data_IF_013604994912
#
_entry.id   IF_013604994912
#
_cell.length_a   1.000
_cell.length_b   1.000
_cell.length_c   1.000
_cell.angle_alpha   90.00
_cell.angle_beta   90.00
_cell.angle_gamma   90.00
#
_symmetry.space_group_name_H-M   'P 1'
#
loop_
_entity.id
_entity.type
_entity.pdbx_description
1 polymer ?
#
# COMPACT_ATOMS: atom_id res chain seq x y z
N UNK A 1 34.47 -16.30 -8.85
CA UNK A 1 33.46 -14.95 -8.67
C UNK A 1 33.42 -14.14 -10.02
N UNK A 2 32.85 -14.46 -11.08
CA UNK A 2 33.29 -13.62 -12.65
C UNK A 2 33.32 -12.21 -12.39
N UNK A 3 34.54 -11.86 -13.12
CA UNK A 3 34.67 -9.92 -12.86
C UNK A 3 33.75 -9.11 -13.90
N UNK A 4 32.20 -9.46 -13.75
CA UNK A 4 31.09 -8.93 -14.83
C UNK A 4 31.53 -7.76 -14.04
N UNK A 5 32.07 -6.37 -14.93
CA UNK A 5 32.00 -5.02 -15.00
C UNK A 5 30.76 -4.46 -15.09
N UNK A 6 29.83 -3.67 -13.92
CA UNK A 6 29.22 -2.25 -14.36
C UNK A 6 29.31 -2.47 -15.27
N UNK A 7 27.94 -2.38 -16.96
CA UNK A 7 27.91 -1.83 -18.31
C UNK A 7 28.96 -0.61 -18.55
N UNK A 8 29.59 -0.29 -19.62
CA UNK A 8 30.33 0.88 -20.08
C UNK A 8 29.15 1.50 -20.84
N UNK A 9 29.23 2.50 -20.48
CA UNK A 9 28.36 3.62 -21.62
C UNK A 9 27.96 3.41 -22.74
N UNK A 10 28.92 2.53 -24.02
CA UNK A 10 28.43 2.17 -24.78
C UNK A 10 27.91 0.73 -25.15
N UNK A 11 27.87 0.12 -24.08
CA UNK A 11 27.25 -1.08 -24.14
C UNK A 11 25.83 -0.92 -23.56
N UNK A 12 25.71 0.29 -22.50
CA UNK A 12 24.07 0.51 -22.04
C UNK A 12 23.33 1.05 -23.53
N UNK A 13 24.14 1.95 -24.46
CA UNK A 13 23.74 2.30 -25.52
C UNK A 13 23.17 1.55 -26.64
N UNK A 14 23.97 0.54 -26.74
CA UNK A 14 23.94 -0.68 -27.75
C UNK A 14 22.74 -1.85 -27.55
N UNK A 15 22.59 -2.08 -25.99
CA UNK A 15 21.69 -2.39 -25.40
C UNK A 15 20.21 -1.36 -25.44
N UNK A 16 20.21 -1.03 -25.45
CA UNK A 16 18.78 0.13 -25.94
C UNK A 16 18.68 0.38 -26.43
N UNK A 17 19.68 0.33 -27.64
CA UNK A 17 19.62 0.38 -29.56
C UNK A 17 18.46 -1.04 -29.97
N UNK A 18 19.04 -2.76 -29.03
CA UNK A 18 18.04 -3.74 -29.54
C UNK A 18 16.88 -3.43 -29.13
N UNK A 19 16.69 -3.10 -27.58
CA UNK A 19 15.42 -3.01 -27.06
C UNK A 19 14.46 -1.91 -28.02
N UNK A 20 14.75 -0.89 -28.70
CA UNK A 20 14.24 -0.01 -29.37
C UNK A 20 14.00 -0.97 -30.91
N UNK A 21 14.88 -1.39 -31.50
CA UNK A 21 14.93 -1.91 -32.57
C UNK A 21 14.03 -3.51 -32.23
N UNK A 22 13.51 -4.02 -31.35
CA UNK A 22 12.58 -5.32 -30.97
C UNK A 22 11.64 -4.59 -30.51
N UNK A 23 11.55 -3.51 -29.67
CA UNK A 23 9.86 -2.94 -29.64
C UNK A 23 9.68 -2.68 -31.40
N UNK A 24 10.40 -1.83 -32.20
CA UNK A 24 9.66 -1.36 -33.33
C UNK A 24 9.00 -2.74 -34.54
N UNK A 25 10.25 -4.32 -33.89
CA UNK A 25 10.13 -5.25 -34.62
C UNK A 25 8.33 -5.69 -34.32
N UNK A 26 8.13 -5.23 -33.36
CA UNK A 26 6.90 -6.33 -32.18
C UNK A 26 5.67 -4.83 -32.81
N UNK A 27 5.44 -3.44 -33.07
CA UNK A 27 4.55 -2.92 -33.88
C UNK A 27 4.42 -3.31 -35.01
N UNK A 28 5.47 -3.39 -35.75
CA UNK A 28 5.97 -3.66 -37.41
C UNK A 28 5.29 -5.37 -37.36
N UNK A 29 5.08 -6.02 -36.80
CA UNK A 29 4.31 -7.24 -36.55
C UNK A 29 2.62 -7.10 -36.37
N UNK A 30 2.44 -5.99 -35.07
CA UNK A 30 1.35 -5.80 -34.45
C UNK A 30 0.48 -5.21 -35.93
N UNK A 31 0.88 -4.01 -36.80
CA UNK A 31 0.34 -3.71 -37.82
C UNK A 31 0.41 -4.12 -38.87
N UNK A 32 1.16 -5.21 -39.36
CA UNK A 32 1.10 -6.25 -39.95
C UNK A 32 -0.28 -7.41 -40.28
N UNK A 33 -0.13 -8.00 -38.79
CA UNK A 33 -1.81 -8.76 -38.37
C UNK A 33 -3.44 -8.06 -39.03
N UNK A 34 -3.74 -8.89 -39.07
CA UNK A 34 -4.85 -8.11 -39.54
C UNK A 34 -6.13 -7.81 -38.18
N UNK A 35 -5.77 -8.64 -37.38
CA UNK A 35 -6.61 -8.29 -35.86
C UNK A 35 -5.91 -7.39 -35.21
N UNK A 36 -4.38 -7.00 -35.18
CA UNK A 36 -3.47 -6.53 -34.58
C UNK A 36 -4.18 -4.77 -35.12
N UNK A 37 -4.08 -4.83 -36.80
CA UNK A 37 -4.15 -3.28 -37.28
C UNK A 37 -5.94 -2.98 -36.83
N UNK A 38 -6.82 -3.83 -36.77
CA UNK A 38 -8.17 -3.43 -36.56
C UNK A 38 -8.35 -2.99 -34.99
N UNK A 39 -7.50 -3.71 -34.34
CA UNK A 39 -6.86 -3.39 -32.87
C UNK A 39 -6.52 -1.79 -32.51
N UNK A 40 -5.56 -1.68 -32.75
CA UNK A 40 -4.61 -0.45 -33.39
C UNK A 40 -5.70 0.61 -34.06
N UNK A 41 -6.26 0.43 -34.98
CA UNK A 41 -7.54 1.26 -35.26
C UNK A 41 -8.61 1.56 -34.40
N UNK A 42 -9.24 0.38 -33.38
CA UNK A 42 -10.05 0.83 -32.75
C UNK A 42 -9.58 1.54 -31.61
N UNK A 43 -8.39 1.83 -31.28
CA UNK A 43 -7.65 2.15 -30.20
C UNK A 43 -7.43 4.01 -30.39
N UNK A 44 -7.44 4.26 -32.09
CA UNK A 44 -7.31 5.24 -32.71
C UNK A 44 -8.72 6.16 -32.51
N UNK A 45 -9.74 5.46 -32.77
CA UNK A 45 -10.83 5.73 -32.69
C UNK A 45 -11.38 6.06 -31.15
N UNK A 46 -11.41 4.96 -30.60
CA UNK A 46 -11.47 5.76 -28.66
C UNK A 46 -10.94 6.75 -28.84
N UNK A 47 -9.50 7.48 -29.22
CA UNK A 47 -8.78 8.40 -28.70
C UNK A 47 -9.57 9.85 -29.65
N UNK A 48 -9.89 9.85 -30.69
CA UNK A 48 -11.03 10.41 -31.61
C UNK A 48 -12.52 11.24 -30.86
N UNK A 49 -12.84 10.07 -30.29
CA UNK A 49 -13.95 10.04 -29.82
C UNK A 49 -13.56 10.43 -28.23
N UNK A 50 -12.21 10.61 -27.92
CA UNK A 50 -12.07 11.21 -26.45
C UNK A 50 -12.38 10.20 -25.37
N UNK A 51 -12.44 8.96 -25.43
CA UNK A 51 -12.30 8.00 -24.63
C UNK A 51 -11.31 7.00 -24.42
N UNK A 52 -10.39 7.74 -25.42
CA UNK A 52 -9.22 7.62 -24.10
C UNK A 52 -8.03 8.50 -24.21
N UNK A 53 -7.29 8.42 -23.93
CA UNK A 53 -6.08 9.99 -23.85
C UNK A 53 -4.68 9.43 -23.87
N UNK A 54 -3.94 10.12 -24.94
CA UNK A 54 -2.08 10.28 -24.64
C UNK A 54 -2.22 9.54 -23.05
N UNK A 55 -2.58 10.46 -21.90
CA UNK A 55 -1.85 9.82 -21.10
C UNK A 55 -1.94 8.37 -20.28
N UNK A 56 -3.29 7.84 -21.28
CA UNK A 56 -3.79 6.47 -20.55
C UNK A 56 -2.72 5.63 -21.92
N UNK A 57 -2.40 5.83 -22.80
CA UNK A 57 -1.76 4.98 -23.49
C UNK A 57 -0.31 4.84 -23.31
N UNK A 58 0.59 5.77 -23.26
CA UNK A 58 1.84 6.16 -23.01
C UNK A 58 2.78 5.79 -21.83
N UNK A 59 3.65 5.04 -21.74
CA UNK A 59 4.54 4.46 -20.87
C UNK A 59 5.26 5.70 -19.89
N UNK A 60 5.12 7.19 -20.34
CA UNK A 60 5.62 7.98 -20.09
C UNK A 60 4.90 9.42 -19.94
N UNK A 61 3.69 9.55 -19.52
CA UNK A 61 3.11 10.73 -20.16
C UNK A 61 3.11 12.32 -19.25
N UNK A 62 3.45 12.07 -18.24
CA UNK A 62 3.76 13.25 -17.08
C UNK A 62 5.54 13.65 -17.30
N UNK A 63 5.82 13.33 -18.74
CA UNK A 63 7.52 13.70 -19.03
C UNK A 63 7.75 15.12 -18.97
N UNK A 64 8.62 15.71 -18.57
CA UNK A 64 8.95 17.40 -18.39
C UNK A 64 9.63 17.48 -19.88
N UNK A 65 8.62 18.59 -20.67
CA UNK A 65 8.40 18.97 -22.13
C UNK A 65 7.58 18.41 -22.64
N UNK A 66 7.06 17.07 -22.53
CA UNK A 66 6.03 16.36 -23.19
C UNK A 66 4.53 17.64 -23.62
N UNK A 67 4.72 17.64 -25.12
CA UNK A 67 3.15 18.11 -25.55
C UNK A 67 2.34 17.67 -25.53
N UNK A 68 1.35 17.15 -24.82
CA UNK A 68 0.58 16.11 -24.82
C UNK A 68 -0.47 16.29 -25.94
N UNK A 69 -1.23 17.17 -26.58
CA UNK A 69 -1.94 17.86 -27.46
C UNK A 69 -1.44 17.14 -28.77
N UNK A 70 0.42 17.43 -29.06
CA UNK A 70 0.61 17.51 -30.08
C UNK A 70 0.91 15.79 -30.29
N UNK A 71 1.39 15.11 -29.26
CA UNK A 71 1.45 13.91 -28.98
C UNK A 71 0.19 13.22 -29.28
N UNK A 72 -0.77 13.52 -29.08
CA UNK A 72 -2.07 12.73 -28.90
C UNK A 72 -2.33 12.71 -30.10
N UNK A 73 -2.24 14.09 -31.16
CA UNK A 73 -2.62 13.83 -33.09
C UNK A 73 -1.44 13.14 -33.42
N UNK A 74 -0.62 13.06 -33.50
CA UNK A 74 0.74 12.46 -33.97
C UNK A 74 0.08 10.70 -33.55
N UNK A 75 -0.30 10.19 -32.06
CA UNK A 75 -0.35 8.90 -31.88
C UNK A 75 -1.77 8.52 -32.61
N UNK A 76 -2.96 9.34 -32.39
CA UNK A 76 -4.24 9.05 -33.35
C UNK A 76 -3.88 8.96 -34.73
N UNK A 77 -3.01 9.61 -35.23
CA UNK A 77 -2.76 9.54 -36.94
C UNK A 77 -2.17 8.41 -37.17
N UNK A 78 -0.89 8.09 -36.56
CA UNK A 78 -0.35 6.61 -36.52
C UNK A 78 -0.82 5.49 -36.47
N UNK A 79 -1.93 6.02 -35.57
CA UNK A 79 -3.03 4.24 -34.84
C UNK A 79 -3.82 4.23 -36.31
N UNK A 80 -4.60 5.28 -37.04
CA UNK A 80 -5.53 5.53 -38.15
C UNK A 80 -4.79 4.59 -39.37
N UNK A 81 -3.62 5.12 -39.50
CA UNK A 81 -2.77 4.08 -40.51
C UNK A 81 -2.70 2.86 -40.69
N UNK A 82 -3.10 1.94 -39.60
CA UNK A 82 -3.27 0.47 -39.66
C UNK A 82 -4.34 0.44 -40.69
N UNK A 83 -5.05 0.85 -41.16
CA UNK A 83 -6.06 0.96 -42.39
C UNK A 83 -5.82 0.58 -43.45
N UNK A 84 -4.23 1.46 -43.63
CA UNK A 84 -3.78 1.53 -44.98
C UNK A 84 -3.16 0.43 -45.54
N UNK A 85 -3.52 0.25 -46.80
CA UNK A 85 -3.65 -1.18 -47.60
C UNK A 85 -1.70 -1.02 -48.31
N UNK A 86 -0.63 0.08 -47.90
CA UNK A 86 -0.14 0.47 -48.20
C UNK A 86 1.46 0.09 -46.76
N UNK A 87 1.88 -1.46 -47.52
CA UNK A 87 2.95 -2.02 -46.34
C UNK A 87 3.70 -0.54 -45.49
N UNK A 88 3.94 0.08 -46.94
CA UNK A 88 5.28 1.73 -46.43
C UNK A 88 4.58 2.57 -45.39
N UNK A 89 3.45 2.60 -45.41
CA UNK A 89 2.79 3.55 -44.26
C UNK A 89 2.15 2.99 -42.86
N UNK A 90 2.18 1.80 -43.05
CA UNK A 90 2.57 0.72 -41.97
C UNK A 90 3.28 0.77 -41.11
N UNK A 91 4.65 0.41 -41.75
CA UNK A 91 5.57 0.39 -41.55
C UNK A 91 6.06 1.94 -40.54
N UNK A 92 5.73 3.01 -41.11
CA UNK A 92 6.21 4.40 -40.75
C UNK A 92 5.24 4.72 -39.25
N UNK A 93 3.96 4.28 -39.64
CA UNK A 93 3.24 4.01 -38.47
C UNK A 93 4.14 3.59 -36.93
N UNK A 94 4.04 1.85 -37.72
CA UNK A 94 4.78 1.38 -36.24
C UNK A 94 5.92 1.56 -35.98
N UNK A 95 7.03 2.33 -36.72
CA UNK A 95 7.93 3.29 -35.98
C UNK A 95 7.91 4.50 -35.07
N UNK A 96 6.44 4.77 -35.57
CA UNK A 96 6.22 5.55 -34.68
C UNK A 96 5.46 5.77 -33.25
N UNK A 97 4.64 4.65 -33.74
CA UNK A 97 4.44 3.95 -32.06
C UNK A 97 4.90 3.00 -31.40
N UNK A 98 6.24 2.70 -32.10
CA UNK A 98 7.58 2.25 -31.21
C UNK A 98 8.07 3.20 -30.44
N UNK A 99 8.11 4.49 -31.18
CA UNK A 99 9.10 5.94 -30.44
C UNK A 99 8.36 6.59 -29.15
N UNK A 100 6.99 6.59 -29.50
CA UNK A 100 6.11 7.22 -28.62
C UNK A 100 5.97 6.37 -26.91
N UNK A 101 6.47 4.61 -27.77
CA UNK A 101 6.47 4.00 -26.35
C UNK A 101 4.96 4.07 -25.68
N UNK A 102 3.96 3.25 -26.56
CA UNK A 102 2.87 2.96 -25.80
C UNK A 102 3.06 1.86 -24.39
N UNK A 103 2.37 1.99 -23.51
CA UNK A 103 2.35 1.75 -21.88
C UNK A 103 2.14 -0.22 -21.96
N UNK A 104 2.72 -0.63 -21.38
CA UNK A 104 3.10 -2.38 -21.37
C UNK A 104 1.87 -3.05 -21.15
N UNK A 105 0.47 -2.38 -20.67
CA UNK A 105 -0.22 -3.02 -20.14
C UNK A 105 -1.02 -3.02 -21.84
N UNK A 106 -1.50 -2.04 -22.22
CA UNK A 106 -2.06 -1.98 -23.58
C UNK A 106 -1.06 -2.78 -24.70
N UNK A 107 -0.02 -2.57 -24.66
CA UNK A 107 0.56 -3.81 -25.51
C UNK A 107 0.51 -5.13 -25.20
N UNK A 108 0.23 -5.64 -24.38
CA UNK A 108 -0.17 -7.37 -23.98
C UNK A 108 -1.44 -7.17 -24.43
N UNK A 109 -2.59 -6.36 -23.81
CA UNK A 109 -3.79 -6.61 -24.67
C UNK A 109 -3.70 -6.30 -26.32
N UNK A 110 -2.84 -6.13 -26.69
CA UNK A 110 -2.96 -5.74 -28.24
C UNK A 110 -2.58 -7.36 -28.75
N UNK A 111 -1.17 -7.61 -28.08
CA UNK A 111 -0.75 -8.80 -28.37
C UNK A 111 -1.65 -10.19 -28.57
N UNK A 112 -2.01 -10.24 -26.94
CA UNK A 112 -3.28 -11.00 -27.16
C UNK A 112 -4.27 -10.95 -27.71
N UNK A 113 -5.31 -10.04 -28.07
CA UNK A 113 -5.93 -9.67 -29.38
C UNK A 113 -5.28 -10.74 -30.22
N UNK A 114 -4.15 -10.29 -30.77
CA UNK A 114 -3.71 -10.97 -32.09
C UNK A 114 -3.80 -12.71 -31.91
N UNK A 115 -3.43 -13.13 -30.50
CA UNK A 115 -3.07 -14.52 -30.47
C UNK A 115 -4.16 -15.11 -30.19
N UNK A 116 -5.34 -14.63 -30.00
CA UNK A 116 -6.89 -15.05 -29.81
C UNK A 116 -7.40 -15.21 -31.42
N UNK A 117 -7.59 -14.42 -32.06
CA UNK A 117 -7.79 -14.50 -33.55
C UNK A 117 -6.15 -15.36 -34.56
N UNK A 118 -5.47 -15.78 -34.05
CA UNK A 118 -4.38 -16.48 -34.60
C UNK A 118 -4.96 -18.15 -35.38
N UNK A 119 -6.29 -18.44 -34.33
CA UNK A 119 -7.20 -19.80 -34.43
C UNK A 119 -7.90 -19.68 -35.85
N UNK A 120 -7.76 -18.63 -36.22
CA UNK A 120 -9.07 -18.30 -37.36
C UNK A 120 -8.16 -17.88 -38.60
N UNK A 121 -7.64 -17.09 -38.47
CA UNK A 121 -6.99 -16.25 -39.39
C UNK A 121 -5.17 -16.81 -39.63
N UNK A 122 -4.90 -17.04 -40.65
CA UNK A 122 -3.70 -17.65 -41.54
C UNK A 122 -2.39 -16.72 -41.13
N UNK A 123 -2.69 -15.25 -41.47
CA UNK A 123 -1.95 -14.21 -41.65
C UNK A 123 -1.86 -13.88 -40.09
N UNK A 124 -2.42 -13.87 -39.26
CA UNK A 124 -2.37 -13.73 -37.28
C UNK A 124 -1.36 -14.50 -37.16
N UNK A 125 -1.54 -15.90 -37.56
CA UNK A 125 -1.01 -16.66 -37.20
C UNK A 125 0.54 -16.33 -37.62
N UNK A 126 0.76 -16.06 -38.65
CA UNK A 126 2.08 -15.39 -39.02
C UNK A 126 2.80 -14.73 -38.39
N UNK A 127 1.99 -13.57 -38.16
CA UNK A 127 2.49 -12.61 -37.02
C UNK A 127 2.81 -12.47 -35.55
N UNK A 128 2.03 -13.82 -35.22
CA UNK A 128 2.15 -14.23 -33.38
C UNK A 128 3.64 -14.94 -33.42
N UNK A 129 4.39 -15.71 -34.40
CA UNK A 129 5.53 -16.33 -34.80
C UNK A 129 6.23 -14.50 -34.86
N UNK A 130 5.80 -13.50 -35.46
CA UNK A 130 7.06 -12.25 -35.65
C UNK A 130 6.94 -11.99 -34.05
N UNK A 131 6.05 -11.68 -33.22
CA UNK A 131 5.48 -11.02 -32.42
C UNK A 131 6.44 -11.91 -31.01
N UNK A 132 6.01 -13.09 -31.45
CA UNK A 132 6.72 -13.98 -30.01
C UNK A 132 8.63 -13.72 -29.96
N UNK A 133 8.94 -13.84 -31.62
CA UNK A 133 10.68 -13.62 -31.65
C UNK A 133 10.97 -12.09 -31.09
N UNK A 134 10.25 -11.12 -31.39
CA UNK A 134 10.31 -9.85 -31.02
C UNK A 134 10.52 -9.73 -29.43
N UNK A 135 9.01 -10.45 -28.98
CA UNK A 135 9.27 -10.63 -27.40
C UNK A 135 10.50 -11.10 -26.96
N UNK A 136 10.38 -12.23 -27.30
CA UNK A 136 11.91 -13.01 -27.12
C UNK A 136 13.07 -12.17 -26.92
N UNK A 137 13.55 -11.11 -28.05
CA UNK A 137 14.32 -10.29 -28.57
C UNK A 137 14.47 -8.98 -27.17
N UNK A 138 13.50 -8.48 -27.09
CA UNK A 138 12.95 -7.50 -26.12
C UNK A 138 13.63 -7.81 -24.66
N UNK A 139 12.86 -9.03 -24.16
CA UNK A 139 12.71 -9.59 -23.03
C UNK A 139 14.84 -10.30 -22.59
N UNK A 140 15.25 -10.95 -23.54
CA UNK A 140 16.97 -11.12 -23.56
C UNK A 140 17.36 -9.48 -22.98
N UNK A 141 17.28 -8.51 -24.12
CA UNK A 141 17.83 -7.67 -24.35
C UNK A 141 17.57 -6.60 -22.69
N UNK A 142 16.35 -6.66 -22.48
CA UNK A 142 16.10 -6.24 -20.75
C UNK A 142 16.86 -6.70 -20.21
N UNK A 143 16.89 -8.02 -19.67
CA UNK A 143 17.53 -9.19 -19.13
C UNK A 143 19.04 -8.69 -18.91
N UNK A 144 19.81 -8.75 -19.72
CA UNK A 144 20.95 -8.12 -20.37
C UNK A 144 21.27 -6.87 -20.05
N UNK A 145 20.12 -5.69 -19.63
CA UNK A 145 20.51 -4.60 -19.46
C UNK A 145 20.24 -4.59 -17.56
N UNK A 146 19.25 -5.05 -16.91
CA UNK A 146 19.27 -5.40 -15.95
C UNK A 146 20.43 -6.39 -15.31
N UNK A 147 20.45 -7.56 -15.47
CA UNK A 147 22.20 -8.41 -14.90
C UNK A 147 23.50 -7.31 -15.14
N UNK A 148 23.42 -6.88 -15.88
CA UNK A 148 24.89 -6.08 -16.18
C UNK A 148 24.63 -4.78 -14.61
N UNK A 149 24.06 -4.41 -14.31
CA UNK A 149 23.40 -3.39 -13.39
C UNK A 149 22.86 -3.73 -11.73
N UNK A 150 22.63 -5.19 -11.42
CA UNK A 150 22.67 -5.56 -10.33
C UNK A 150 23.54 -5.21 -9.33
N UNK A 151 24.87 -4.96 -9.48
CA UNK A 151 26.39 -4.56 -8.73
C UNK A 151 25.69 -3.00 -8.25
N UNK A 152 24.90 -2.17 -9.06
CA UNK A 152 24.69 -0.76 -8.48
C UNK A 152 23.63 -0.69 -7.54
N UNK A 153 22.61 -2.07 -7.93
CA UNK A 153 21.54 -1.95 -6.59
C UNK A 153 22.37 -2.27 -5.07
N UNK A 154 23.27 -3.45 -5.04
CA UNK A 154 23.96 -3.85 -3.37
C UNK A 154 24.66 -2.22 -3.47
N UNK A 155 25.26 -1.70 -4.52
CA UNK A 155 26.14 -0.30 -3.99
C UNK A 155 25.28 0.72 -2.95
N UNK A 156 24.17 0.67 -3.53
CA UNK A 156 22.96 1.95 -2.84
C UNK A 156 22.63 1.32 -2.00
N UNK A 157 22.25 -0.38 -1.95
CA UNK A 157 21.17 -1.04 -0.50
C UNK A 157 21.88 -0.92 0.80
N UNK A 158 23.38 -0.97 0.18
CA UNK A 158 24.63 -0.72 1.85
C UNK A 158 24.50 0.54 2.22
N UNK A 159 24.29 1.64 1.93
CA UNK A 159 23.90 2.82 2.11
C UNK A 159 22.87 2.73 3.11
N UNK A 160 21.84 1.76 3.35
CA UNK A 160 20.72 1.56 4.07
C UNK A 160 20.41 0.04 5.19
N UNK A 161 21.91 -0.43 5.25
CA UNK A 161 21.87 -1.14 6.37
C UNK A 161 21.85 -0.46 7.91
N UNK A 162 21.48 -1.64 8.82
CA UNK A 162 21.08 -0.92 10.13
C UNK A 162 20.16 -0.25 10.66
N UNK A 163 19.06 -0.58 9.41
CA UNK A 163 17.69 0.53 9.42
C UNK A 163 16.34 -0.43 9.64
N UNK A 164 16.72 -1.63 10.48
CA UNK A 164 15.84 -2.61 10.85
C UNK A 164 15.15 -3.69 8.78
N UNK A 165 15.95 -3.41 8.03
CA UNK A 165 15.60 -4.15 7.31
C UNK A 165 16.98 -4.66 6.55
N UNK A 166 16.71 -6.63 6.31
CA UNK A 166 17.88 -7.03 6.11
C UNK A 166 18.47 -6.53 4.69
N UNK A 167 19.63 -6.95 4.33
CA UNK A 167 19.83 -6.73 3.38
C UNK A 167 19.84 -7.11 2.21
N UNK A 168 19.04 -8.54 2.28
CA UNK A 168 18.67 -9.15 0.97
C UNK A 168 17.27 -8.54 0.21
N UNK A 169 16.60 -8.52 1.54
CA UNK A 169 15.39 -7.58 1.27
C UNK A 169 15.35 -6.31 0.89
N UNK A 170 16.14 -5.28 1.11
CA UNK A 170 16.87 -3.92 0.58
C UNK A 170 17.14 -4.49 -1.08
N UNK A 171 18.03 -5.47 -1.18
CA UNK A 171 18.79 -5.61 -2.53
C UNK A 171 17.28 -5.74 -3.37
N UNK A 172 16.14 -6.77 -2.72
CA UNK A 172 14.93 -7.09 -3.30
C UNK A 172 14.41 -5.72 -3.76
N UNK A 173 13.91 -5.15 -2.67
CA UNK A 173 13.14 -3.59 -3.41
C UNK A 173 13.92 -2.52 -4.36
N UNK A 174 15.29 -2.93 -4.50
CA UNK A 174 16.46 -2.17 -5.23
C UNK A 174 16.19 -2.65 -6.82
N UNK A 175 16.02 -3.77 -6.33
CA UNK A 175 15.97 -4.88 -8.15
C UNK A 175 14.49 -4.22 -8.65
N UNK A 176 13.29 -4.16 -7.83
CA UNK A 176 12.05 -3.71 -8.42
C UNK A 176 12.28 -2.17 -8.77
N UNK A 177 13.07 -1.41 -8.11
CA UNK A 177 13.49 0.32 -8.90
C UNK A 177 14.35 0.29 -9.87
N UNK A 178 15.08 -0.55 -9.77
CA UNK A 178 15.79 -1.09 -11.20
C UNK A 178 15.06 -1.82 -12.43
N UNK A 179 14.75 -2.27 -11.93
CA UNK A 179 12.96 -2.86 -13.41
C UNK A 179 12.46 -2.20 -13.77
N UNK A 180 11.82 -0.89 -12.63
CA UNK A 180 11.08 0.22 -13.14
C UNK A 180 11.94 1.33 -14.41
N UNK A 181 13.20 1.47 -13.65
CA UNK A 181 14.13 2.40 -14.25
C UNK A 181 13.86 1.55 -15.73
N UNK A 182 14.62 0.33 -16.06
CA UNK A 182 14.75 -0.23 -17.44
C UNK A 182 13.32 -0.36 -18.32
N UNK A 183 12.16 -0.50 -17.80
CA UNK A 183 10.90 -0.19 -18.32
C UNK A 183 11.24 1.32 -19.03
N UNK A 184 11.52 2.34 -18.19
CA UNK A 184 10.95 3.55 -18.60
C UNK A 184 12.29 4.08 -19.03
N UNK A 185 13.45 3.37 -19.14
CA UNK A 185 14.44 4.53 -19.39
C UNK A 185 14.01 4.22 -21.38
N UNK A 186 14.88 5.48 -21.28
CA UNK A 186 14.96 6.17 -22.96
C UNK A 186 16.30 6.45 -23.49
N UNK A 187 16.87 5.45 -24.42
CA UNK A 187 18.33 6.12 -24.80
C UNK A 187 19.04 7.07 -25.56
N UNK A 188 17.84 7.28 -26.29
CA UNK A 188 17.73 8.23 -27.40
C UNK A 188 18.43 9.71 -26.68
N UNK A 189 17.77 9.42 -25.59
CA UNK A 189 18.01 11.16 -24.26
C UNK A 189 19.94 11.53 -24.30
N UNK A 190 20.20 10.58 -25.07
CA UNK A 190 22.15 10.25 -24.38
C UNK A 190 22.46 10.22 -22.89
N UNK A 191 21.45 10.13 -21.89
CA UNK A 191 22.07 10.10 -20.62
C UNK A 191 22.53 8.29 -20.21
N UNK A 192 23.36 8.02 -18.77
CA UNK A 192 23.84 6.86 -18.49
C UNK A 192 22.17 5.83 -17.62
N UNK A 193 22.06 4.89 -17.92
CA UNK A 193 21.01 4.07 -17.39
C UNK A 193 21.31 4.18 -16.25
N UNK A 194 22.35 3.87 -15.63
CA UNK A 194 23.02 3.95 -14.59
C UNK A 194 22.82 4.95 -13.71
N UNK A 195 22.81 6.40 -13.98
CA UNK A 195 22.44 7.74 -13.54
C UNK A 195 20.88 7.77 -13.54
N UNK A 196 20.33 7.46 -14.22
CA UNK A 196 19.02 7.26 -14.34
C UNK A 196 18.28 6.10 -13.21
N UNK A 197 18.84 5.11 -13.04
CA UNK A 197 18.49 3.78 -11.78
C UNK A 197 18.71 4.09 -10.67
N UNK A 198 19.82 5.27 -10.58
CA UNK A 198 19.81 5.88 -8.95
C UNK A 198 18.64 6.18 -8.69
N UNK A 199 18.20 6.86 -9.38
CA UNK A 199 16.71 7.80 -8.47
C UNK A 199 15.88 6.41 -8.29
N UNK A 200 15.49 5.53 -8.94
CA UNK A 200 14.32 4.83 -9.16
C UNK A 200 14.75 3.18 -8.00
N UNK A 201 16.51 3.01 -8.04
CA UNK A 201 16.54 2.22 -6.73
C UNK A 201 16.38 3.19 -5.69
N UNK A 202 16.98 4.39 -5.45
CA UNK A 202 16.92 5.02 -4.58
C UNK A 202 15.38 5.50 -3.66
N UNK A 203 14.57 5.38 -4.36
CA UNK A 203 13.17 5.56 -4.36
C UNK A 203 13.03 4.12 -3.67
N UNK A 204 12.90 3.38 -4.29
CA UNK A 204 12.26 1.94 -4.30
C UNK A 204 12.93 1.49 -2.60
N UNK A 205 14.23 1.76 -3.06
CA UNK A 205 15.00 1.88 -0.88
C UNK A 205 14.41 2.33 -0.32
N UNK A 206 14.03 3.66 -0.53
CA UNK A 206 13.48 4.64 0.63
C UNK A 206 12.24 4.21 0.92
N UNK A 207 11.42 4.07 0.06
CA UNK A 207 9.64 3.34 0.45
C UNK A 207 9.38 1.77 0.86
N UNK A 208 10.85 0.72 0.92
CA UNK A 208 11.06 -0.10 1.54
C UNK A 208 10.98 -0.17 3.28
N UNK A 209 12.04 0.96 3.46
CA UNK A 209 12.37 1.52 4.53
C UNK A 209 11.04 1.97 5.70
N UNK A 210 10.23 2.50 5.04
CA UNK A 210 9.03 3.03 5.56
C UNK A 210 7.96 2.15 5.91
N UNK A 211 7.88 0.80 5.45
CA UNK A 211 7.33 -0.91 5.87
C UNK A 211 7.51 -0.92 7.38
N UNK A 212 7.54 -0.31 8.28
CA UNK A 212 7.59 -0.87 9.65
C UNK A 212 6.12 -1.99 10.48
N UNK A 213 6.80 -2.17 11.26
CA UNK A 213 5.90 -3.25 12.47
C UNK A 213 4.25 -2.47 12.78
N UNK A 214 4.27 -1.06 12.78
CA UNK A 214 3.62 -0.16 12.62
C UNK A 214 3.77 0.76 11.43
N UNK A 215 2.80 0.28 10.43
CA UNK A 215 2.56 1.38 9.22
C UNK A 215 2.57 2.56 9.45
N UNK A 216 3.20 3.74 8.68
CA UNK A 216 2.83 4.93 9.07
C UNK A 216 2.40 5.82 7.78
N UNK A 217 1.48 6.33 7.39
CA UNK A 217 1.66 7.10 5.87
C UNK A 217 2.81 7.68 5.59
N UNK A 218 2.85 7.95 4.13
CA UNK A 218 4.21 8.00 3.43
C UNK A 218 4.61 9.63 4.04
N UNK A 219 3.55 10.59 3.72
CA UNK A 219 4.37 11.79 4.32
C UNK A 219 4.29 11.83 5.79
N UNK A 220 3.13 11.54 6.80
CA UNK A 220 4.11 11.50 7.97
C UNK A 220 5.40 10.85 8.07
N UNK A 221 5.87 10.06 7.32
CA UNK A 221 7.05 9.48 7.82
C UNK A 221 8.47 10.54 7.46
N UNK A 222 7.56 11.23 6.08
CA UNK A 222 8.80 11.89 5.39
C UNK A 222 8.72 13.03 6.07
N UNK A 223 8.02 13.97 6.84
CA UNK A 223 7.85 14.55 8.09
C UNK A 223 8.51 14.33 9.00
N UNK A 224 8.38 13.27 9.87
CA UNK A 224 9.32 12.72 10.71
C UNK A 224 10.65 12.42 10.43
N UNK A 225 11.22 12.31 9.40
CA UNK A 225 12.47 12.57 8.65
C UNK A 225 12.90 13.72 8.61
N UNK A 226 12.28 14.64 8.08
CA UNK A 226 12.45 15.90 8.07
C UNK A 226 13.04 16.60 9.22
N UNK A 227 11.69 16.52 10.52
CA UNK A 227 12.13 17.10 11.37
C UNK A 227 13.22 16.10 12.61
N UNK A 228 13.50 15.04 12.14
CA UNK A 228 14.71 14.66 12.68
C UNK A 228 16.04 15.08 12.10
N UNK A 229 15.91 14.99 10.75
CA UNK A 229 17.03 15.72 9.60
C UNK A 229 17.66 17.85 10.67
N UNK A 230 16.44 17.86 10.89
CA UNK A 230 16.71 19.54 11.15
C UNK A 230 16.86 19.29 12.59
N UNK A 231 16.33 18.94 13.92
CA UNK A 231 16.84 18.17 15.12
C UNK A 231 18.60 17.86 14.96
N UNK A 232 19.36 16.86 14.42
CA UNK A 232 20.06 16.73 14.44
C UNK A 232 21.52 18.15 13.81
N UNK A 233 20.73 18.33 12.92
CA UNK A 233 22.06 19.41 12.37
C UNK A 233 21.65 20.98 13.04
N UNK A 234 20.57 20.89 13.57
CA UNK A 234 20.30 22.08 14.70
C UNK A 234 21.51 22.31 16.17
N UNK A 235 20.66 20.60 16.39
CA UNK A 235 21.85 20.33 18.19
C UNK A 235 23.14 20.53 17.63
N UNK A 236 23.92 19.75 16.45
CA UNK A 236 25.50 19.90 16.23
C UNK A 236 25.94 21.49 15.86
N UNK A 237 24.87 22.09 15.68
CA UNK A 237 25.32 23.87 15.51
C UNK A 237 25.25 24.79 16.43
N UNK A 238 23.85 24.25 17.10
CA UNK A 238 23.74 25.86 18.49
C UNK A 238 23.80 24.76 19.97
N UNK A 239 24.20 23.63 20.37
CA UNK A 239 24.41 22.33 21.34
C UNK A 239 23.32 22.56 22.01
N UNK A 240 22.07 22.82 21.45
CA UNK A 240 20.65 22.24 21.76
C UNK A 240 19.83 21.79 21.27
N UNK A 241 18.79 21.36 21.65
CA UNK A 241 17.37 21.11 21.02
C UNK A 241 16.81 22.17 20.35
N UNK A 242 16.01 22.31 19.05
CA UNK A 242 15.34 23.34 18.94
C UNK A 242 13.81 23.10 19.11
N UNK A 243 13.23 24.58 19.35
CA UNK A 243 12.19 24.62 19.52
C UNK A 243 11.14 24.54 18.64
N UNK A 244 9.70 24.61 19.07
CA UNK A 244 8.65 23.77 17.66
C UNK A 244 8.57 24.65 16.78
N UNK A 245 8.73 26.28 17.43
CA UNK A 245 8.55 27.52 16.17
C UNK A 245 9.68 27.43 15.74
N UNK A 246 11.13 26.98 16.16
CA UNK A 246 12.16 27.09 14.88
C UNK A 246 12.13 26.17 14.13
N UNK A 247 11.40 24.74 14.53
CA UNK A 247 11.06 23.90 13.56
C UNK A 247 10.24 23.97 12.66
N UNK A 248 8.96 25.06 13.11
CA UNK A 248 8.19 25.28 12.15
C UNK A 248 8.46 26.13 11.08
N UNK A 249 9.39 27.29 11.58
CA UNK A 249 10.08 28.16 10.39
C UNK A 249 10.74 27.45 9.63
N UNK A 250 11.69 26.37 9.37
CA UNK A 250 11.98 25.86 8.90
C UNK A 250 11.61 24.28 7.91
N UNK A 251 10.98 24.32 8.31
CA UNK A 251 9.67 23.09 7.91
C UNK A 251 8.93 23.42 6.91
N UNK A 252 8.30 24.77 7.42
CA UNK A 252 7.24 25.32 6.92
C UNK A 252 5.70 24.55 7.39
N UNK A 253 5.95 23.67 8.48
CA UNK A 253 4.68 23.03 9.19
C UNK A 253 3.72 23.36 10.18
N UNK A 254 2.58 23.53 9.96
CA UNK A 254 1.96 23.48 11.36
C UNK A 254 2.03 23.23 12.65
N UNK A 255 2.02 24.13 13.63
CA UNK A 255 2.93 23.69 14.92
C UNK A 255 2.25 22.58 15.47
N UNK A 256 0.73 22.02 15.68
CA UNK A 256 -0.43 20.85 15.51
C UNK A 256 0.26 19.78 14.86
N UNK A 257 1.02 19.76 13.67
CA UNK A 257 1.59 19.01 12.82
C UNK A 257 2.41 18.27 13.79
N UNK A 258 3.46 18.80 13.85
CA UNK A 258 5.22 19.42 14.78
C UNK A 258 4.84 18.64 16.05
N UNK A 259 3.57 18.61 16.43
CA UNK A 259 3.49 18.17 18.05
C UNK A 259 2.84 17.01 17.95
N UNK A 260 2.17 16.70 16.98
CA UNK A 260 1.50 15.49 16.60
C UNK A 260 2.44 14.18 16.27
N UNK A 261 3.90 14.59 15.67
CA UNK A 261 4.73 13.92 14.95
C UNK A 261 5.79 13.69 16.14
N UNK A 262 5.75 14.51 16.62
CA UNK A 262 6.74 14.33 17.98
C UNK A 262 6.39 13.47 18.91
N UNK A 263 5.22 13.48 19.25
CA UNK A 263 4.25 12.52 20.10
C UNK A 263 4.03 11.13 19.56
N UNK A 264 4.32 11.04 18.13
CA UNK A 264 4.49 9.33 17.77
C UNK A 264 5.36 8.53 18.27
N UNK A 265 5.11 7.69 19.50
CA UNK A 265 5.74 6.39 19.78
C UNK A 265 6.92 6.32 18.22
N UNK A 266 8.09 5.56 19.65
CA UNK A 266 9.10 4.69 18.45
C UNK A 266 8.84 3.77 18.00
N UNK A 267 10.25 3.28 17.40
CA UNK A 267 9.75 1.57 17.05
C UNK A 267 9.54 1.14 18.04
N UNK A 268 8.23 -0.04 18.20
CA UNK A 268 8.27 -0.85 19.37
C UNK A 268 9.40 -1.97 19.31
N UNK A 269 10.03 -1.87 20.76
CA UNK A 269 10.78 -3.21 21.32
C UNK A 269 10.47 -4.01 21.61
N UNK A 270 11.51 -5.15 21.76
CA UNK A 270 11.39 -6.51 21.79
C UNK A 270 10.69 -7.00 23.12
N UNK A 271 9.58 -7.48 23.71
CA UNK A 271 9.92 -8.10 24.86
C UNK A 271 10.45 -9.17 25.60
N UNK A 272 11.34 -9.52 24.51
CA UNK A 272 12.30 -10.46 24.92
C UNK A 272 13.67 -9.97 24.95
N UNK A 273 13.83 -8.54 25.03
CA UNK A 273 15.29 -8.15 25.78
C UNK A 273 15.00 -8.70 26.93
N UNK A 274 16.06 -8.93 27.55
CA UNK A 274 16.65 -9.46 28.72
C UNK A 274 16.83 -7.57 29.61
N UNK A 275 16.58 -8.04 30.97
CA UNK A 275 16.48 -6.90 32.08
C UNK A 275 17.04 -7.66 33.24
N UNK A 276 17.68 -6.26 34.13
CA UNK A 276 18.34 -6.33 35.26
C UNK A 276 20.20 -7.29 35.09
N UNK A 277 20.60 -7.56 36.18
CA UNK A 277 22.27 -7.50 35.88
C UNK A 277 22.71 -8.49 35.36
N UNK A 278 21.74 -9.71 36.14
CA UNK A 278 21.97 -11.55 35.43
C UNK A 278 21.21 -11.53 34.69
N UNK A 279 20.69 -10.68 33.67
CA UNK A 279 20.06 -11.59 32.13
C UNK A 279 19.01 -12.07 32.55
N UNK A 280 18.48 -12.49 33.43
CA UNK A 280 17.37 -13.95 33.73
C UNK A 280 16.34 -13.20 33.30
N UNK A 281 15.56 -12.40 33.72
CA UNK A 281 14.44 -11.64 33.45
C UNK A 281 14.33 -11.26 32.08
N UNK A 282 13.54 -11.38 31.18
CA UNK A 282 12.79 -10.34 29.96
C UNK A 282 11.63 -9.44 30.44
N UNK A 283 12.20 -8.42 29.13
CA UNK A 283 10.82 -7.64 29.53
C UNK A 283 9.31 -7.74 29.24
N UNK A 284 8.85 -8.72 29.09
CA UNK A 284 7.87 -9.72 28.72
C UNK A 284 7.09 -10.15 30.75
N UNK A 285 8.01 -10.31 30.82
CA UNK A 285 8.15 -10.80 32.75
C UNK A 285 7.66 -9.53 33.58
N UNK A 286 7.28 -8.24 33.39
CA UNK A 286 7.32 -6.98 33.72
C UNK A 286 5.74 -6.37 32.97
N UNK A 287 5.36 -7.03 31.90
CA UNK A 287 4.44 -6.48 31.47
C UNK A 287 3.47 -6.75 32.44
N UNK A 288 2.05 -5.89 32.97
CA UNK A 288 1.31 -6.56 33.47
C UNK A 288 0.04 -7.30 32.70
N UNK A 289 -0.36 -8.65 33.20
CA UNK A 289 -1.59 -9.16 32.57
C UNK A 289 -2.96 -7.85 32.65
N UNK A 290 -3.75 -8.11 32.04
CA UNK A 290 -4.86 -6.83 31.85
C UNK A 290 -6.29 -7.93 32.36
N UNK A 291 -5.67 -9.36 32.71
CA UNK A 291 -6.47 -9.75 33.62
C UNK A 291 -7.44 -9.85 34.84
N UNK A 292 -7.89 -9.76 35.45
CA UNK A 292 -8.71 -8.81 36.66
C UNK A 292 -8.50 -10.05 37.81
N UNK A 293 -7.53 -9.48 38.92
CA UNK A 293 -6.35 -10.04 39.80
C UNK A 293 -7.86 -11.50 40.22
N UNK A 294 -6.93 -12.65 41.19
CA UNK A 294 -8.00 -13.37 42.07
C UNK A 294 -8.98 -12.88 42.55
N UNK A 295 -8.51 -12.05 43.54
CA UNK A 295 -9.13 -11.31 44.63
C UNK A 295 -10.55 -10.47 43.97
N UNK A 296 -10.64 -9.88 42.83
CA UNK A 296 -11.42 -9.01 42.17
C UNK A 296 -12.28 -9.74 41.32
N UNK A 297 -11.95 -11.27 40.84
CA UNK A 297 -12.38 -12.09 40.29
C UNK A 297 -13.46 -12.97 41.24
N UNK A 298 -12.82 -13.10 42.85
CA UNK A 298 -13.48 -13.68 43.86
C UNK A 298 -14.91 -12.36 44.52
N UNK A 299 -14.35 -11.34 44.78
CA UNK A 299 -15.28 -9.94 44.57
C UNK A 299 -16.38 -10.38 43.71
N UNK A 300 -16.26 -10.50 42.71
CA UNK A 300 -17.37 -10.23 41.61
C UNK A 300 -17.99 -11.00 41.85
N UNK A 301 -17.52 -12.50 41.65
CA UNK A 301 -18.68 -13.92 42.22
C UNK A 301 -19.21 -13.65 42.87
N UNK A 302 -18.83 -13.33 44.53
CA UNK A 302 -19.22 -12.77 45.57
C UNK A 302 -20.45 -12.44 45.75
N UNK A 303 -20.25 -11.00 45.09
CA UNK A 303 -21.40 -10.31 44.62
C UNK A 303 -22.41 -10.30 43.98
N UNK A 304 -21.94 -11.50 42.87
CA UNK A 304 -22.71 -12.26 42.14
C UNK A 304 -23.75 -12.78 42.91
N UNK A 305 -23.13 -14.15 43.66
CA UNK A 305 -23.97 -15.01 44.66
C UNK A 305 -25.06 -14.23 45.59
N UNK A 306 -24.58 -12.91 46.06
CA UNK A 306 -24.98 -11.93 46.95
C UNK A 306 -27.03 -11.47 46.02
N UNK A 307 -26.13 -10.57 44.91
CA UNK A 307 -27.44 -10.00 44.18
C UNK A 307 -28.05 -11.59 44.25
N UNK A 308 -27.60 -12.52 43.57
CA UNK A 308 -28.78 -13.74 43.17
C UNK A 308 -29.87 -13.81 44.24
N UNK A 309 -29.18 -14.29 45.49
CA UNK A 309 -29.59 -14.25 46.80
C UNK A 309 -30.73 -13.04 47.13
N UNK A 310 -30.81 -11.67 46.59
CA UNK A 310 -31.88 -10.63 46.71
C UNK A 310 -32.94 -10.52 45.74
N UNK A 311 -32.31 -10.84 44.23
CA UNK A 311 -32.95 -11.65 43.75
C UNK A 311 -34.16 -12.43 43.75
N UNK A 312 -33.83 -13.67 44.59
CA UNK A 312 -34.17 -14.67 44.80
C UNK A 312 -35.55 -14.16 45.84
N UNK A 313 -35.22 -13.60 46.68
CA UNK A 313 -36.26 -12.84 47.60
C UNK A 313 -37.71 -12.13 47.23
N UNK A 314 -37.43 -11.69 45.81
CA UNK A 314 -38.57 -11.16 45.41
C UNK A 314 -39.37 -11.53 44.36
N UNK A 315 -40.75 -11.28 44.11
CA UNK A 315 -41.97 -12.18 43.62
C UNK A 315 -41.44 -12.35 42.24
N UNK A 316 -41.63 -14.04 41.75
CA UNK A 316 -41.18 -14.20 40.31
C UNK A 316 -40.98 -13.05 39.21
N UNK A 317 -42.13 -12.68 39.17
CA UNK A 317 -41.77 -11.60 37.95
C UNK A 317 -41.20 -10.14 38.10
N UNK A 318 -41.19 -9.59 39.14
CA UNK A 318 -40.37 -8.56 39.83
C UNK A 318 -38.78 -8.92 39.26
N UNK A 319 -38.56 -9.95 39.72
CA UNK A 319 -37.56 -10.67 39.63
C UNK A 319 -37.07 -10.93 38.03
N UNK A 320 -38.24 -11.45 37.14
CA UNK A 320 -37.97 -11.83 35.46
C UNK A 320 -38.07 -10.42 34.68
N UNK A 321 -38.68 -9.73 35.38
CA UNK A 321 -38.64 -8.35 34.65
C UNK A 321 -37.28 -7.66 35.14
N UNK A 322 -36.67 -7.76 35.79
CA UNK A 322 -34.80 -6.98 36.57
C UNK A 322 -34.18 -7.72 35.55
N UNK A 323 -34.15 -9.16 35.44
CA UNK A 323 -33.24 -10.21 35.23
C UNK A 323 -32.81 -9.93 33.60
N UNK A 324 -34.39 -9.67 32.91
CA UNK A 324 -34.09 -9.27 31.15
C UNK A 324 -33.57 -7.70 31.41
N UNK A 325 -34.33 -6.85 32.00
CA UNK A 325 -33.81 -5.28 31.86
C UNK A 325 -32.11 -5.08 32.12
N UNK A 326 -31.41 -5.79 33.01
CA UNK A 326 -30.22 -5.85 33.44
C UNK A 326 -29.13 -6.82 32.59
N UNK A 327 -29.87 -7.42 32.33
CA UNK A 327 -29.06 -8.62 31.29
C UNK A 327 -28.42 -9.54 32.48
N UNK A 328 -28.96 -10.17 33.56
CA UNK A 328 -28.40 -11.19 35.15
C UNK A 328 -28.47 -12.32 34.71
N UNK A 329 -30.07 -12.81 33.71
CA UNK A 329 -29.59 -14.18 33.42
C UNK A 329 -29.13 -14.45 31.98
N UNK A 330 -29.07 -13.32 31.09
CA UNK A 330 -29.05 -13.52 29.77
C UNK A 330 -27.84 -12.32 29.48
N UNK A 331 -26.89 -12.80 28.56
CA UNK A 331 -26.04 -12.09 27.36
C UNK A 331 -26.28 -10.31 27.15
N UNK A 332 -27.38 -9.83 27.19
CA UNK A 332 -27.81 -8.45 26.96
C UNK A 332 -29.29 -7.72 27.68
N UNK A 333 -28.93 -6.62 27.81
CA UNK A 333 -30.14 -5.91 28.02
C UNK A 333 -31.03 -5.97 27.37
N UNK A 334 -33.15 -5.58 27.74
CA UNK A 334 -33.59 -5.70 26.92
C UNK A 334 -34.26 -3.89 27.35
N UNK A 335 -34.50 -2.92 26.37
CA UNK A 335 -35.28 -1.97 26.57
C UNK A 335 -37.12 -2.30 27.10
N UNK A 336 -37.85 -1.17 28.41
CA UNK A 336 -38.46 -1.34 29.07
C UNK A 336 -39.91 -2.07 27.70
N UNK A 337 -39.79 -1.46 26.60
CA UNK A 337 -40.85 -1.86 25.27
C UNK A 337 -40.62 -3.32 24.99
N UNK A 338 -39.35 -3.46 24.90
CA UNK A 338 -39.30 -5.03 24.88
C UNK A 338 -39.75 -5.76 25.35
N UNK A 339 -38.97 -5.52 27.01
CA UNK A 339 -39.44 -6.27 28.05
C UNK A 339 -41.00 -6.36 28.04
N UNK A 340 -41.68 -5.25 28.03
CA UNK A 340 -43.45 -5.11 28.18
C UNK A 340 -44.06 -6.24 26.65
N UNK A 341 -43.25 -6.33 25.60
CA UNK A 341 -43.79 -7.14 24.47
C UNK A 341 -43.35 -8.58 24.76
N UNK A 342 -42.59 -9.13 25.63
CA UNK A 342 -42.02 -10.23 26.02
C UNK A 342 -42.88 -10.73 27.18
N UNK A 343 -43.39 -10.14 28.14
CA UNK A 343 -43.74 -10.14 29.39
C UNK A 343 -46.00 -9.54 29.02
N UNK A 344 -46.04 -9.58 27.95
CA UNK A 344 -47.44 -9.15 27.57
C UNK A 344 -48.27 -7.62 28.55
N UNK A 345 -47.38 -6.86 28.84
CA UNK A 345 -47.60 -5.85 29.59
C UNK A 345 -46.93 -4.10 29.01
N UNK A 346 -47.98 -3.15 28.96
CA UNK A 346 -47.00 -2.04 28.35
C UNK A 346 -46.09 -1.75 29.63
N UNK A 347 -45.26 -0.56 28.40
CA UNK A 347 -44.11 -0.07 28.95
C UNK A 347 -44.10 0.76 30.44
N UNK A 348 -45.31 1.50 30.79
CA UNK A 348 -45.12 2.20 31.77
C UNK A 348 -45.63 0.93 33.14
N UNK A 349 -46.04 -0.12 32.60
CA UNK A 349 -46.43 -1.06 33.80
C UNK A 349 -44.87 -1.61 34.36
N UNK A 350 -44.13 -1.92 32.79
CA UNK A 350 -42.89 -2.43 33.24
C UNK A 350 -42.20 -1.77 34.40
N UNK A 351 -42.03 -0.06 33.85
CA UNK A 351 -41.73 0.67 34.47
C UNK A 351 -41.99 1.25 35.80
N UNK A 352 -43.23 0.92 36.33
CA UNK A 352 -43.74 0.94 37.92
C UNK A 352 -43.10 -0.48 38.61
N UNK A 353 -43.40 -1.44 38.02
CA UNK A 353 -42.43 -2.97 38.53
C UNK A 353 -41.10 -2.83 38.64
N UNK A 354 -40.45 -2.27 37.96
CA UNK A 354 -39.00 -2.08 37.84
C UNK A 354 -38.64 -1.00 39.08
N UNK A 355 -39.59 0.12 39.39
CA UNK A 355 -39.30 0.72 40.52
C UNK A 355 -39.47 0.09 41.66
N UNK A 356 -40.79 -0.24 41.80
CA UNK A 356 -40.75 -0.76 43.09
C UNK A 356 -40.30 -2.32 43.65
N UNK A 357 -39.74 -2.82 42.57
CA UNK A 357 -38.90 -3.83 42.52
C UNK A 357 -37.41 -3.23 43.04
N UNK A 358 -36.71 -2.31 42.14
CA UNK A 358 -35.74 -1.33 43.04
C UNK A 358 -35.44 -0.65 44.43
N UNK A 359 -36.88 -0.13 44.68
CA UNK A 359 -36.98 -0.18 46.03
C UNK A 359 -36.73 -1.33 47.12
N UNK A 360 -37.53 -2.36 46.55
CA UNK A 360 -37.52 -3.38 47.89
C UNK A 360 -36.35 -3.73 47.59
N UNK A 361 -35.33 -3.67 46.67
CA UNK A 361 -33.81 -4.47 46.92
C UNK A 361 -33.08 -2.98 47.16
N UNK A 362 -33.38 -1.84 47.40
CA UNK A 362 -32.64 -1.15 48.02
C UNK A 362 -32.70 -1.09 49.35
N UNK A 363 -34.05 -1.34 50.23
CA UNK A 363 -34.16 -1.50 51.42
C UNK A 363 -33.61 -2.93 51.80
N UNK A 364 -33.56 -4.09 51.20
CA UNK A 364 -32.80 -5.06 51.41
C UNK A 364 -31.03 -5.26 51.30
N UNK A 365 -31.14 -4.26 50.33
CA UNK A 365 -29.73 -4.15 50.34
C UNK A 365 -28.22 -3.37 51.18
N UNK A 366 -29.33 -2.45 51.80
CA UNK A 366 -29.08 -1.67 53.12
C UNK A 366 -28.84 -1.89 54.06
N UNK A 367 -29.77 -3.29 54.17
CA UNK A 367 -29.85 -4.54 55.75
C UNK A 367 -28.23 -5.03 55.57
N UNK A 368 -28.12 -5.43 54.39
CA UNK A 368 -26.69 -6.91 53.62
C UNK A 368 -25.55 -6.15 53.65
N UNK A 369 -25.52 -4.34 53.82
CA UNK A 369 -24.25 -3.80 53.95
C UNK A 369 -23.51 -4.05 52.06
N UNK A 370 -24.78 -4.40 50.81
CA UNK A 370 -24.27 -4.43 49.60
C UNK A 370 -23.66 -2.99 49.36
N UNK A 371 -22.99 -1.91 50.00
CA UNK A 371 -22.44 -0.84 49.70
C UNK A 371 -21.22 -1.00 50.15
N UNK A 372 -20.61 -1.70 50.34
CA UNK A 372 -18.94 -2.15 50.95
C UNK A 372 -18.67 -2.73 49.28
N UNK A 373 -19.17 -3.11 48.32
CA UNK A 373 -18.83 -3.28 47.38
C UNK A 373 -18.96 -2.04 45.75
N UNK A 374 -19.48 -1.03 46.12
CA UNK A 374 -18.87 0.41 45.80
C UNK A 374 -17.31 0.44 45.87
N UNK A 375 -16.81 -0.22 45.18
CA UNK A 375 -15.16 1.25 45.01
C UNK A 375 -15.65 1.99 45.17
N UNK A 376 -14.82 3.02 46.00
CA UNK A 376 -15.13 4.78 46.19
C UNK A 376 -14.31 5.38 44.42
#
# INVERSE_FOLDING_TARGET
MARTSVLTAAQETEIGEKIAHAERSLYESLFAAPAGASALAALGDDMRAGRATARDLLLNPDEANLDLVKVEGELAGALEKARSVHAKERAEAAATVARLRIDSEVRLALVAGVRAAAEESAEDAEAVLAIERAETQLENARDRLLTGNLRLVVLFARKYLGRGVALLDLVQEGNIGLLRAAEKFDHRRGFRFSTYAAWWIKQSLQRALLDRTVRLPVHVADDRRRIAKLRSAFAAQHDREPTIEEIATATKLGRDRIENILTLPPQPSSLDIPVGEDGEARLVDLVPSNAPAPDQTAALNALGGEVGGLLARLEERERKILALRFGLDHAREHTLEEVGAMLHLTRERIRQIEQSALAKLRTMASARQLSSYLEE
#
